data_IF_651250439656
#
_entry.id   IF_651250439656
#
_cell.length_a   1.000
_cell.length_b   1.000
_cell.length_c   1.000
_cell.angle_alpha   90.00
_cell.angle_beta   90.00
_cell.angle_gamma   90.00
#
_symmetry.space_group_name_H-M   'P 1'
#
loop_
_entity.id
_entity.type
_entity.pdbx_description
1 polymer ?
#
# COMPACT_ATOMS: atom_id res chain seq x y z
N UNK A 1 -23.21 7.21 -13.00
CA UNK A 1 -23.66 6.05 -12.74
C UNK A 1 -22.77 5.25 -11.87
N UNK A 2 -23.02 3.85 -11.72
CA UNK A 2 -22.54 3.02 -11.07
C UNK A 2 -20.78 2.57 -11.47
N UNK A 3 -19.78 2.12 -10.81
CA UNK A 3 -18.48 1.43 -11.09
C UNK A 3 -18.33 0.89 -10.75
N UNK A 4 -17.74 -0.25 -10.75
CA UNK A 4 -17.34 -1.83 -10.52
C UNK A 4 -15.68 -1.56 -10.20
N UNK A 5 -15.21 -1.94 -9.35
CA UNK A 5 -13.96 -2.15 -9.02
C UNK A 5 -13.06 -3.57 -8.42
N UNK A 6 -12.40 -4.65 -9.61
CA UNK A 6 -12.21 -5.60 -9.13
C UNK A 6 -10.58 -5.50 -8.64
N UNK A 7 -10.50 -5.40 -7.27
CA UNK A 7 -9.46 -5.28 -6.38
C UNK A 7 -8.89 -6.59 -5.73
N UNK A 8 -7.92 -7.10 -5.17
CA UNK A 8 -7.40 -7.79 -4.81
C UNK A 8 -7.26 -9.33 -5.29
N UNK A 9 -7.34 -9.38 -6.92
CA UNK A 9 -7.33 -10.50 -7.46
C UNK A 9 -6.24 -11.17 -7.21
N UNK A 10 -6.44 -12.37 -6.71
CA UNK A 10 -5.39 -13.65 -6.74
C UNK A 10 -4.90 -13.89 -7.45
N UNK A 11 -3.71 -14.37 -8.41
CA UNK A 11 -3.09 -15.06 -9.28
C UNK A 11 -2.34 -16.28 -8.89
N UNK A 12 -2.44 -16.86 -7.84
CA UNK A 12 -1.82 -17.90 -7.44
C UNK A 12 -2.16 -18.99 -8.47
N UNK A 13 -1.04 -19.56 -9.10
CA UNK A 13 -0.49 -20.51 -10.24
C UNK A 13 -0.36 -19.66 -11.23
N UNK A 14 -0.84 -18.51 -11.61
CA UNK A 14 0.11 -18.07 -12.88
C UNK A 14 1.08 -17.77 -13.00
N UNK A 15 1.64 -19.07 -13.28
CA UNK A 15 3.91 -18.81 -13.56
C UNK A 15 3.82 -18.08 -14.61
N UNK A 16 3.35 -17.80 -15.65
CA UNK A 16 3.84 -17.22 -17.58
C UNK A 16 3.90 -15.87 -16.64
N UNK A 17 2.83 -14.97 -15.78
CA UNK A 17 2.64 -13.73 -15.76
C UNK A 17 3.63 -13.38 -14.24
N UNK A 18 4.10 -14.94 -13.43
CA UNK A 18 4.98 -14.42 -12.08
C UNK A 18 6.43 -14.21 -12.32
N UNK A 19 6.52 -15.25 -13.69
CA UNK A 19 7.78 -15.41 -14.44
C UNK A 19 8.55 -13.64 -15.20
N UNK A 20 7.14 -13.11 -15.84
CA UNK A 20 7.33 -12.22 -16.39
C UNK A 20 7.61 -10.83 -15.60
N UNK A 21 6.72 -11.09 -13.96
CA UNK A 21 6.77 -9.96 -13.13
C UNK A 21 8.60 -10.03 -12.69
N UNK A 22 8.89 -11.23 -12.41
CA UNK A 22 10.10 -11.35 -12.37
C UNK A 22 11.31 -10.70 -13.17
N UNK A 23 11.17 -11.62 -14.03
CA UNK A 23 12.12 -10.87 -15.38
C UNK A 23 12.30 -9.39 -15.52
N UNK A 24 10.97 -9.00 -15.42
CA UNK A 24 11.15 -7.62 -15.68
C UNK A 24 11.45 -6.63 -14.99
N UNK A 25 11.31 -6.70 -13.59
CA UNK A 25 11.96 -6.13 -12.43
C UNK A 25 13.48 -6.28 -11.92
N UNK A 26 13.50 -5.42 -11.74
CA UNK A 26 14.89 -5.56 -10.31
C UNK A 26 15.03 -6.55 -8.87
N UNK A 27 16.23 -7.30 -8.68
CA UNK A 27 15.92 -8.23 -7.67
C UNK A 27 15.33 -7.49 -6.43
N UNK A 28 16.10 -6.44 -6.32
CA UNK A 28 15.38 -5.78 -4.95
C UNK A 28 13.78 -5.68 -5.12
N UNK A 29 13.22 -5.82 -5.86
CA UNK A 29 11.69 -5.63 -6.19
C UNK A 29 10.65 -6.70 -6.23
N UNK A 30 11.41 -8.01 -6.12
CA UNK A 30 11.20 -9.16 -6.80
C UNK A 30 9.64 -9.65 -5.39
N UNK A 31 8.67 -9.79 -5.65
CA UNK A 31 7.69 -10.18 -4.66
C UNK A 31 8.53 -11.61 -4.25
N UNK A 32 8.77 -12.16 -2.80
CA UNK A 32 9.69 -13.13 -1.85
C UNK A 32 10.88 -13.31 -2.41
N UNK A 33 11.41 -11.92 -3.18
CA UNK A 33 13.13 -12.34 -3.86
C UNK A 33 13.67 -12.58 -2.97
N UNK A 34 15.51 -12.86 -3.00
CA UNK A 34 16.49 -12.54 -2.29
C UNK A 34 16.79 -11.32 -1.22
N UNK A 35 16.41 -10.20 -1.73
CA UNK A 35 16.28 -8.86 -0.83
C UNK A 35 14.91 -8.85 0.15
N UNK A 36 13.91 -9.33 -0.06
CA UNK A 36 12.59 -9.45 0.72
C UNK A 36 12.39 -10.29 2.08
N UNK A 37 12.41 -9.53 3.64
CA UNK A 37 12.14 -9.93 4.14
C UNK A 37 10.61 -10.73 4.48
N UNK A 38 10.08 -10.43 3.38
CA UNK A 38 8.74 -11.15 4.14
C UNK A 38 8.71 -12.57 3.50
N UNK A 39 9.65 -13.26 2.66
CA UNK A 39 9.93 -14.62 2.14
C UNK A 39 9.88 -15.30 3.28
N UNK A 40 10.01 -14.63 4.31
CA UNK A 40 10.71 -15.71 5.96
C UNK A 40 8.86 -16.09 6.25
N UNK A 41 7.94 -15.47 5.71
CA UNK A 41 6.55 -15.56 6.73
C UNK A 41 6.57 -17.10 6.34
N UNK A 42 5.86 -17.64 7.07
CA UNK A 42 5.51 -19.01 6.99
C UNK A 42 4.26 -19.25 6.36
N UNK A 43 3.45 -17.96 6.25
CA UNK A 43 2.25 -18.20 5.49
C UNK A 43 1.85 -17.17 4.41
N UNK A 44 0.91 -17.41 3.12
CA UNK A 44 1.03 -16.63 1.92
C UNK A 44 0.04 -15.98 3.03
N UNK A 45 -0.10 -14.55 2.32
CA UNK A 45 -1.21 -13.27 2.53
C UNK A 45 -1.10 -12.64 1.56
N UNK A 46 -2.19 -12.97 0.70
CA UNK A 46 -2.73 -11.33 -0.55
C UNK A 46 -2.28 -10.46 -0.38
N UNK A 47 -1.47 -9.83 -1.33
CA UNK A 47 -1.14 -8.88 -1.45
C UNK A 47 0.21 -7.84 -0.70
N UNK A 48 0.77 -8.98 0.07
CA UNK A 48 1.73 -8.62 0.84
C UNK A 48 3.05 -9.37 0.23
N UNK A 49 3.14 -11.17 0.71
CA UNK A 49 4.28 -11.73 0.04
C UNK A 49 3.13 -12.64 -1.19
N UNK A 50 1.86 -12.33 -1.60
CA UNK A 50 1.60 -12.74 -2.67
C UNK A 50 1.26 -11.80 -4.06
N UNK A 51 1.48 -11.94 -4.95
CA UNK A 51 1.55 -10.87 -6.27
C UNK A 51 -0.55 -10.81 -6.37
N UNK A 52 -0.97 -9.59 -5.69
CA UNK A 52 -2.38 -9.11 -6.08
C UNK A 52 -2.56 -8.15 -7.74
N UNK A 53 -3.48 -8.59 -8.55
CA UNK A 53 -4.36 -7.59 -9.38
C UNK A 53 -5.13 -6.96 -8.83
N UNK A 54 -5.67 -5.82 -9.73
CA UNK A 54 -6.00 -4.51 -10.00
C UNK A 54 -6.71 -4.65 -11.38
N UNK A 55 -8.23 -4.54 -11.48
CA UNK A 55 -8.97 -4.14 -12.82
C UNK A 55 -9.18 -2.78 -12.86
N UNK A 56 -9.10 -2.10 -13.11
CA UNK A 56 -9.13 -0.66 -13.12
C UNK A 56 -10.35 -0.04 -13.99
N UNK A 57 -11.61 0.72 -13.74
CA UNK A 57 -12.28 1.43 -14.38
C UNK A 57 -12.06 2.97 -13.98
N UNK A 58 -12.11 3.87 -15.02
CA UNK A 58 -12.38 5.70 -14.83
C UNK A 58 -13.15 5.60 -13.44
N UNK A 59 -12.48 6.34 -12.33
CA UNK A 59 -12.83 6.74 -11.27
C UNK A 59 -12.89 5.88 -10.05
N UNK A 60 -12.47 4.55 -10.66
CA UNK A 60 -12.67 3.93 -9.24
C UNK A 60 -11.36 3.83 -8.22
N UNK A 61 -11.44 3.55 -6.88
CA UNK A 61 -10.36 4.44 -6.05
C UNK A 61 -9.66 3.38 -4.75
N UNK A 62 -8.44 3.96 -4.16
CA UNK A 62 -8.36 3.06 -3.28
C UNK A 62 -7.72 4.35 -2.09
N UNK A 63 -8.61 4.31 -1.08
CA UNK A 63 -8.67 5.22 -0.41
C UNK A 63 -7.17 5.49 0.46
N UNK A 64 -7.16 6.59 1.53
CA UNK A 64 -6.23 6.57 2.22
C UNK A 64 -5.56 5.73 2.99
N UNK A 65 -4.50 5.33 3.12
CA UNK A 65 -4.23 4.15 4.18
C UNK A 65 -2.23 4.23 4.19
N UNK A 66 -1.48 3.37 5.08
CA UNK A 66 -0.76 2.91 5.04
C UNK A 66 -0.50 1.46 4.69
N UNK A 67 0.71 0.86 4.31
CA UNK A 67 1.01 -0.72 3.74
C UNK A 67 0.64 -1.32 5.26
N UNK A 68 0.32 -2.16 4.90
CA UNK A 68 0.56 -3.82 5.94
C UNK A 68 1.45 -3.56 7.01
N UNK A 69 1.57 -3.25 8.65
CA UNK A 69 3.05 -3.04 8.85
C UNK A 69 4.06 -2.38 8.65
N UNK A 70 3.63 -0.91 7.91
CA UNK A 70 4.51 -0.27 6.84
C UNK A 70 5.16 -1.14 6.77
N UNK A 71 4.97 -2.05 5.96
CA UNK A 71 6.12 -2.95 5.39
C UNK A 71 5.88 -1.87 3.49
N UNK A 72 7.38 -1.89 2.89
CA UNK A 72 6.88 -1.17 1.04
C UNK A 72 5.90 -1.54 0.55
N UNK A 73 5.81 -1.15 -0.66
CA UNK A 73 4.79 -1.57 -1.28
C UNK A 73 5.67 -1.08 -3.01
N UNK A 74 5.02 -1.83 -3.73
CA UNK A 74 5.27 -2.05 -5.15
C UNK A 74 4.15 -1.77 -5.90
N UNK A 75 3.78 -0.81 -6.90
CA UNK A 75 2.61 -1.01 -8.02
C UNK A 75 2.94 -1.14 -9.33
N UNK A 76 3.17 -2.04 -10.55
CA UNK A 76 3.21 -1.76 -11.28
C UNK A 76 2.08 -1.84 -12.58
N UNK A 77 2.10 -0.63 -13.17
CA UNK A 77 0.79 -0.69 -14.20
C UNK A 77 0.89 -1.20 -15.19
N UNK A 78 -0.15 -2.05 -15.91
CA UNK A 78 -0.08 -2.16 -17.10
C UNK A 78 -0.60 -2.00 -18.10
N UNK A 79 -1.60 -1.14 -17.93
CA UNK A 79 -2.04 -0.02 -18.85
C UNK A 79 -3.25 -0.51 -19.36
N UNK A 80 -3.92 0.05 -20.47
CA UNK A 80 -3.29 1.28 -21.25
C UNK A 80 -3.78 2.73 -20.69
N UNK A 81 -4.46 2.57 -19.99
CA UNK A 81 -4.92 3.60 -18.79
C UNK A 81 -4.00 3.90 -17.40
N UNK A 82 -3.65 5.35 -17.20
CA UNK A 82 -3.56 5.50 -15.82
C UNK A 82 -3.86 5.39 -15.02
N UNK A 83 -3.41 5.82 -13.49
CA UNK A 83 -4.07 6.18 -12.38
C UNK A 83 -3.27 7.34 -11.51
N UNK A 84 -3.73 8.24 -10.96
CA UNK A 84 -3.29 8.89 -10.58
C UNK A 84 -2.92 9.09 -8.88
N UNK A 85 -2.35 9.45 -8.54
CA UNK A 85 -1.69 9.14 -7.26
C UNK A 85 -1.43 9.87 -6.44
N UNK A 86 -1.96 10.03 -4.66
CA UNK A 86 -1.68 11.13 -3.79
C UNK A 86 -0.56 10.88 -2.64
N UNK A 87 0.22 10.77 -2.01
CA UNK A 87 0.74 10.17 -0.75
C UNK A 87 1.37 11.53 -0.05
N UNK A 88 1.73 10.98 1.55
CA UNK A 88 2.01 12.12 2.42
C UNK A 88 3.36 11.26 2.81
N UNK A 89 4.32 11.77 3.48
CA UNK A 89 5.36 11.47 4.45
C UNK A 89 4.69 10.63 5.74
N UNK A 90 5.33 9.65 6.49
CA UNK A 90 4.89 8.88 6.99
C UNK A 90 4.77 10.19 8.27
N UNK A 91 5.86 10.61 8.37
CA UNK A 91 6.17 11.68 9.99
C UNK A 91 5.04 12.83 10.07
N UNK A 92 3.92 12.77 8.72
CA UNK A 92 2.84 13.71 8.79
C UNK A 92 1.43 13.13 9.02
N UNK A 93 1.39 11.70 8.85
CA UNK A 93 0.41 10.93 8.94
C UNK A 93 -0.36 10.78 10.46
N UNK A 94 0.70 11.29 11.29
CA UNK A 94 0.03 11.35 13.06
C UNK A 94 -0.76 12.64 12.94
N UNK A 95 -0.32 14.24 12.29
CA UNK A 95 -0.81 14.93 12.12
C UNK A 95 -2.06 15.05 12.12
N UNK A 96 -1.91 14.51 10.33
CA UNK A 96 -3.13 14.12 9.64
C UNK A 96 -4.38 13.42 10.40
N UNK A 97 -4.29 12.48 11.13
CA UNK A 97 -4.59 11.84 11.94
C UNK A 97 -5.53 12.58 13.11
N UNK A 98 -4.56 13.39 13.62
CA UNK A 98 -5.25 14.05 14.70
C UNK A 98 -6.49 15.32 13.93
N UNK A 99 -5.52 15.83 13.37
CA UNK A 99 -6.99 17.11 12.84
C UNK A 99 -8.18 16.49 12.05
N UNK A 100 -7.97 14.94 11.32
CA UNK A 100 -9.30 14.68 10.81
C UNK A 100 -10.09 13.70 11.44
N UNK A 101 -9.89 13.69 13.21
CA UNK A 101 -10.37 13.00 14.33
C UNK A 101 -10.51 14.31 14.87
N UNK A 102 -10.30 15.43 14.75
CA UNK A 102 -10.96 16.45 15.73
C UNK A 102 -12.24 17.08 14.77
N UNK A 103 -11.81 17.14 13.36
CA UNK A 103 -13.07 17.94 12.38
C UNK A 103 -13.89 16.90 12.19
N UNK A 104 -14.08 16.06 11.81
CA UNK A 104 -15.00 15.03 11.16
C UNK A 104 -15.03 13.67 12.78
N UNK A 105 -14.19 13.43 13.47
CA UNK A 105 -14.48 12.53 14.17
C UNK A 105 -13.96 11.06 13.91
N UNK A 106 -13.57 11.09 12.70
CA UNK A 106 -12.74 10.03 12.08
C UNK A 106 -11.18 9.56 12.35
N UNK A 107 -11.06 8.18 12.77
CA UNK A 107 -9.47 8.28 13.35
C UNK A 107 -9.37 7.61 11.82
N UNK A 108 -8.44 8.10 10.98
CA UNK A 108 -7.93 7.39 9.98
C UNK A 108 -7.16 6.36 10.01
N UNK A 109 -6.47 5.85 10.61
CA UNK A 109 -5.85 4.41 10.78
C UNK A 109 -6.60 3.51 11.12
N UNK A 110 -8.45 3.54 11.99
CA UNK A 110 -9.27 2.48 11.58
C UNK A 110 -10.32 2.36 10.54
N UNK A 111 -10.18 3.43 9.86
CA UNK A 111 -10.87 3.80 8.68
C UNK A 111 -10.27 4.03 7.03
N UNK A 112 -8.89 3.24 7.30
CA UNK A 112 -8.26 2.69 5.73
C UNK A 112 -8.77 2.15 4.83
N UNK A 113 -8.69 2.86 3.68
CA UNK A 113 -9.21 2.75 2.58
C UNK A 113 -10.47 3.46 2.13
N UNK A 114 -11.18 3.89 4.01
CA UNK A 114 -12.86 4.41 3.54
C UNK A 114 -12.61 5.99 2.93
N UNK A 115 -11.94 6.99 3.04
CA UNK A 115 -11.15 7.86 2.97
C UNK A 115 -10.57 8.39 1.62
N UNK A 116 -11.02 9.27 1.09
CA UNK A 116 -9.98 10.01 0.15
C UNK A 116 -9.58 11.80 0.26
N UNK A 117 -8.55 12.42 0.88
CA UNK A 117 -8.43 13.18 1.23
C UNK A 117 -8.46 14.65 0.01
N UNK A 118 -8.61 15.74 0.17
CA UNK A 118 -9.23 16.87 -0.42
C UNK A 118 -8.24 17.61 -0.28
N UNK A 119 -7.04 18.04 -1.79
CA UNK A 119 -5.83 18.27 -1.76
C UNK A 119 -5.62 20.03 -1.25
N UNK A 120 -7.22 20.58 -1.22
CA UNK A 120 -7.45 22.16 -0.92
C UNK A 120 -7.15 22.28 0.68
N UNK A 121 -8.04 21.33 1.40
CA UNK A 121 -7.97 20.97 2.65
C UNK A 121 -6.21 20.38 3.42
N UNK A 122 -5.95 19.79 2.62
CA UNK A 122 -4.46 19.53 2.99
C UNK A 122 -3.58 20.32 2.66
N UNK A 123 -3.45 21.38 2.01
CA UNK A 123 -3.06 22.95 2.10
C UNK A 123 -3.44 23.69 2.68
N UNK A 124 -4.55 23.78 2.97
CA UNK A 124 -4.99 24.97 4.51
C UNK A 124 -4.47 24.56 5.53
N UNK A 125 -4.29 23.50 5.83
CA UNK A 125 -4.11 22.67 6.99
C UNK A 125 -2.41 22.44 7.13
N UNK A 126 -2.07 22.85 6.08
CA UNK A 126 0.22 22.51 6.00
C UNK A 126 0.19 20.99 5.74
N UNK A 127 -0.79 20.38 5.69
CA UNK A 127 -0.45 18.93 5.00
C UNK A 127 0.47 18.49 3.83
N UNK A 128 2.02 18.44 3.95
CA UNK A 128 2.54 18.36 2.34
C UNK A 128 2.12 17.13 1.51
N UNK A 129 1.47 17.12 0.57
CA UNK A 129 1.60 16.27 0.16
C UNK A 129 1.70 15.78 -1.38
N UNK A 130 2.39 14.92 -1.76
CA UNK A 130 2.96 14.73 -3.22
C UNK A 130 1.57 14.13 -4.52
N UNK A 131 1.45 14.25 -5.77
CA UNK A 131 0.51 14.01 -6.75
C UNK A 131 1.67 13.66 -7.68
N UNK A 132 1.08 12.14 -8.29
CA UNK A 132 1.85 11.77 -9.73
C UNK A 132 1.06 10.97 -10.72
N UNK A 133 1.07 11.06 -11.48
CA UNK A 133 0.48 10.19 -12.52
C UNK A 133 1.22 8.83 -12.98
N UNK A 134 0.52 7.74 -12.38
CA UNK A 134 1.15 6.66 -12.92
C UNK A 134 0.53 6.10 -14.34
N UNK A 135 1.93 6.21 -15.28
CA UNK A 135 0.93 5.45 -16.99
C UNK A 135 1.71 3.98 -16.63
N UNK A 136 1.00 3.53 -17.93
CA UNK A 136 1.42 2.01 -18.27
C UNK A 136 2.89 1.91 -18.70
N UNK A 137 3.54 0.87 -17.85
CA UNK A 137 4.71 0.71 -17.82
C UNK A 137 5.11 1.56 -16.66
N UNK A 138 4.94 2.08 -15.69
CA UNK A 138 4.84 3.02 -14.59
C UNK A 138 5.28 1.77 -13.35
N UNK A 139 6.39 1.97 -12.11
CA UNK A 139 6.25 1.29 -11.43
C UNK A 139 6.52 2.56 -10.27
N UNK A 140 5.35 2.43 -9.43
CA UNK A 140 5.30 2.89 -8.58
C UNK A 140 5.70 2.13 -6.89
N UNK A 141 6.84 3.02 -6.41
CA UNK A 141 7.78 1.99 -5.24
C UNK A 141 6.87 2.90 -4.06
N UNK A 142 7.13 2.83 -3.01
CA UNK A 142 6.52 3.58 -1.37
C UNK A 142 7.24 2.75 -0.65
N UNK A 143 7.85 4.09 0.35
CA UNK A 143 8.36 3.31 1.46
C UNK A 143 7.20 3.20 2.38
N UNK A 144 7.41 2.58 3.45
CA UNK A 144 6.47 1.68 3.97
C UNK A 144 5.47 2.78 5.11
N UNK A 145 5.68 3.52 5.45
CA UNK A 145 5.44 4.53 6.56
C UNK A 145 4.62 5.46 5.82
N UNK A 146 4.84 5.52 4.22
CA UNK A 146 4.29 6.78 3.18
C UNK A 146 2.36 6.36 3.26
N UNK A 147 1.80 7.42 3.69
CA UNK A 147 -0.03 7.30 3.62
C UNK A 147 0.26 7.68 2.27
N UNK A 148 -1.02 6.84 1.90
CA UNK A 148 -0.99 7.31 -0.10
C UNK A 148 -3.02 6.96 -0.15
N UNK A 149 -2.94 7.14 -1.55
CA UNK A 149 -4.01 6.87 -2.17
C UNK A 149 -4.24 7.11 -3.53
N UNK A 150 -4.72 6.51 -4.08
CA UNK A 150 -4.87 6.44 -5.77
C UNK A 150 -6.16 6.16 -6.31
N UNK A 151 -6.49 7.22 -7.33
CA UNK A 151 -7.47 6.89 -8.59
C UNK A 151 -7.01 6.60 -9.97
N UNK A 152 -8.07 5.93 -10.38
CA UNK A 152 -8.13 5.17 -11.76
C UNK A 152 -8.63 6.37 -12.74
N UNK A 153 -7.91 7.14 -13.72
CA UNK A 153 -8.20 7.56 -14.65
C UNK A 153 -8.64 7.01 -16.05
N UNK A 154 -8.67 6.14 -16.36
CA UNK A 154 -8.86 4.84 -17.46
C UNK A 154 -9.10 3.38 -17.10
N UNK A 155 -8.92 2.87 -18.15
CA UNK A 155 -9.05 1.56 -17.83
C UNK A 155 -7.57 0.68 -18.01
N UNK A 156 -7.03 0.36 -16.79
CA UNK A 156 -5.91 -0.40 -16.62
C UNK A 156 -6.01 -1.90 -15.62
N UNK A 157 -4.83 -2.58 -15.81
CA UNK A 157 -4.98 -3.42 -14.58
C UNK A 157 -3.40 -2.93 -14.01
N UNK A 158 -3.58 -3.02 -12.85
CA UNK A 158 -2.09 -3.34 -11.74
C UNK A 158 -1.55 -4.43 -11.18
N UNK A 159 -0.35 -4.94 -11.14
CA UNK A 159 0.02 -5.80 -9.93
C UNK A 159 0.07 -5.03 -9.13
N UNK A 160 0.28 -5.49 -7.73
CA UNK A 160 0.47 -4.87 -6.55
C UNK A 160 1.34 -6.49 -5.56
N UNK A 161 2.39 -5.61 -4.74
CA UNK A 161 2.26 -7.05 -3.45
C UNK A 161 3.10 -5.61 -2.38
N UNK A 162 3.12 -6.27 -0.92
CA UNK A 162 4.20 -5.56 -0.15
C UNK A 162 5.96 -6.57 -0.10
N UNK A 163 7.02 -5.31 0.17
CA UNK A 163 8.12 -6.40 0.35
C UNK A 163 8.59 -5.73 1.48
N UNK A 164 9.72 -5.74 1.91
CA UNK A 164 10.29 -4.70 2.91
C UNK A 164 12.56 -5.64 2.77
N UNK A 165 13.18 -4.67 3.15
CA UNK A 165 14.80 -4.83 3.27
C UNK A 165 14.65 -5.62 4.42
N UNK A 166 15.46 -6.46 5.04
CA UNK A 166 16.17 -6.73 6.23
C UNK A 166 17.13 -5.42 6.75
N UNK A 167 16.39 -4.50 7.10
CA UNK A 167 17.40 -3.40 7.82
C UNK A 167 16.32 -2.69 8.95
N UNK A 168 16.87 -2.03 9.96
CA UNK A 168 16.03 -2.27 11.11
C UNK A 168 15.42 -0.93 10.50
N UNK A 169 15.50 -0.29 10.33
CA UNK A 169 14.75 0.57 10.19
C UNK A 169 13.37 -0.01 9.62
N UNK A 170 12.91 -0.80 8.98
CA UNK A 170 11.98 -1.27 8.26
C UNK A 170 11.40 -2.11 9.29
N UNK A 171 12.62 -2.86 10.40
CA UNK A 171 12.04 -3.79 11.30
C UNK A 171 10.99 -2.62 12.38
N UNK A 172 12.21 -1.99 12.87
CA UNK A 172 11.10 -0.76 13.66
C UNK A 172 10.06 -0.37 13.31
N UNK A 173 9.81 -0.23 12.09
CA UNK A 173 8.16 0.86 11.54
C UNK A 173 7.01 -0.11 11.52
N UNK A 174 7.76 -1.80 11.22
CA UNK A 174 6.67 -2.68 11.62
C UNK A 174 6.50 -3.36 12.99
N UNK A 175 7.43 -3.36 13.70
CA UNK A 175 6.64 -3.07 15.25
C UNK A 175 6.00 -2.07 15.94
N UNK A 176 6.44 -1.03 15.56
CA UNK A 176 5.78 0.06 15.78
C UNK A 176 4.33 0.34 14.93
N UNK A 177 4.30 -0.07 14.15
CA UNK A 177 2.59 -0.45 13.41
C UNK A 177 1.83 -1.05 14.10
N UNK A 178 2.28 -2.03 14.35
CA UNK A 178 1.84 -3.65 14.44
C UNK A 178 1.57 -3.23 16.30
N UNK A 179 2.14 -2.37 17.03
CA UNK A 179 1.83 -2.01 18.43
C UNK A 179 0.53 -0.92 18.51
N UNK A 180 1.04 -0.25 17.34
CA UNK A 180 0.20 1.60 17.42
C UNK A 180 -1.69 0.35 17.06
N UNK A 181 -1.88 -0.59 16.31
CA UNK A 181 -2.57 -1.37 16.31
C UNK A 181 -3.22 -1.81 17.06
N UNK A 182 -2.53 -2.70 17.68
CA UNK A 182 -2.86 -3.54 18.89
C UNK A 182 -3.50 -2.29 19.82
N UNK A 183 -3.29 -1.06 20.16
CA UNK A 183 -3.73 -0.55 20.89
C UNK A 183 -4.71 0.66 21.06
N UNK A 184 -5.02 0.56 19.33
CA UNK A 184 -6.19 1.65 18.89
C UNK A 184 -7.74 0.91 19.42
N UNK A 185 -8.62 1.17 19.21
CA UNK A 185 -10.02 0.99 19.85
C UNK A 185 -11.22 1.23 19.39
N UNK A 186 -11.90 0.11 18.88
CA UNK A 186 -11.36 -1.06 19.01
C UNK A 186 -9.84 -1.51 18.08
N UNK A 187 -9.01 -2.52 18.45
CA UNK A 187 -7.95 -3.48 17.95
C UNK A 187 -7.65 -3.06 16.30
N UNK A 188 -7.30 -2.83 15.23
CA UNK A 188 -6.94 -3.27 14.14
C UNK A 188 -6.51 -4.39 13.35
N UNK A 189 -6.71 -5.63 12.85
CA UNK A 189 -6.06 -6.85 12.70
C UNK A 189 -4.44 -6.54 12.00
N UNK A 190 -3.36 -7.31 12.65
CA UNK A 190 -2.03 -7.20 11.99
C UNK A 190 -2.19 -7.96 10.93
N UNK A 191 -1.77 -7.64 9.81
CA UNK A 191 -1.81 -9.44 8.43
C UNK A 191 -0.20 -9.66 8.74
N UNK A 192 0.45 -9.07 9.33
CA UNK A 192 2.26 -9.46 9.06
C UNK A 192 2.42 -9.91 10.43
N UNK A 193 2.89 -11.19 10.87
CA UNK A 193 2.76 -11.15 12.38
C UNK A 193 4.50 -11.40 12.03
N UNK A 194 4.49 -10.12 12.41
CA UNK A 194 5.97 -9.11 12.86
C UNK A 194 7.07 -9.91 14.20
N UNK A 195 6.31 -10.25 14.84
CA UNK A 195 6.71 -11.31 16.12
C UNK A 195 7.16 -12.78 15.80
N UNK A 196 6.59 -13.41 14.59
CA UNK A 196 7.25 -14.70 14.50
C UNK A 196 8.05 -14.72 13.21
N UNK A 197 7.80 -13.55 12.69
CA UNK A 197 9.03 -12.49 11.41
C UNK A 197 10.27 -12.91 12.35
N UNK A 198 10.28 -12.51 13.37
CA UNK A 198 11.66 -12.14 14.31
C UNK A 198 12.05 -13.53 15.53
N UNK A 199 11.45 -14.64 15.24
CA UNK A 199 11.82 -15.67 15.93
C UNK A 199 12.39 -16.91 14.99
N UNK A 200 13.41 -17.20 14.88
CA UNK A 200 13.58 -18.79 14.36
C UNK A 200 13.50 -19.44 15.54
#
# INVERSE_FOLDING_TARGET
GWVRFAANVDIAGWEEQSAALRSGLPRWLQCVGEHDVLRFMRQMVDGINMTQLYIKVPGVWTGGHEESCRFRSINCCHGPGASEWGAIEGKYAPRLRELVLQEYGVDIYRSEGEWFPDPEWLRHKGIPAAYGIQRAGDVVVLRGDTLHWVRSLGFSVSSSWNFGHLEARQLEAAFDRYDLNCHLQPPVQNLVPVRTLSVD
#
